data_IF_433100181528
#
_entry.id   IF_433100181528
#
_cell.length_a   1.000
_cell.length_b   1.000
_cell.length_c   1.000
_cell.angle_alpha   90.00
_cell.angle_beta   90.00
_cell.angle_gamma   90.00
#
_symmetry.space_group_name_H-M   'P 1'
#
loop_
_entity.id
_entity.type
_entity.pdbx_description
1 polymer ?
#
# COMPACT_ATOMS: atom_id res chain seq x y z
N UNK A 1 -7.89 90.18 -15.57
CA UNK A 1 -7.42 89.23 -14.15
C UNK A 1 -9.03 88.16 -14.58
N UNK A 2 -7.95 86.87 -14.86
CA UNK A 2 -9.16 85.76 -14.85
C UNK A 2 -8.59 84.58 -15.71
N UNK A 3 -8.23 84.14 -14.37
CA UNK A 3 -7.72 82.37 -14.81
C UNK A 3 -8.92 81.41 -14.58
N UNK A 4 -9.22 80.93 -15.91
CA UNK A 4 -9.86 79.89 -15.79
C UNK A 4 -9.03 78.36 -15.29
N UNK A 5 -9.46 78.38 -14.23
CA UNK A 5 -9.04 76.53 -13.40
C UNK A 5 -9.34 75.42 -14.03
N UNK A 6 -9.02 74.48 -14.49
CA UNK A 6 -9.12 73.06 -15.32
C UNK A 6 -8.13 72.74 -14.13
N UNK A 7 -9.76 71.95 -13.82
CA UNK A 7 -9.84 70.78 -12.84
C UNK A 7 -9.40 69.54 -13.58
N UNK A 8 -8.57 68.84 -13.46
CA UNK A 8 -8.68 67.22 -14.01
C UNK A 8 -8.73 66.34 -13.31
N UNK A 9 -9.81 65.41 -12.94
CA UNK A 9 -9.79 64.74 -12.10
C UNK A 9 -9.02 63.59 -12.48
N UNK A 10 -7.87 63.23 -12.02
CA UNK A 10 -7.34 61.89 -11.73
C UNK A 10 -7.89 61.37 -11.20
N UNK A 11 -8.57 60.36 -12.21
CA UNK A 11 -9.02 58.81 -11.40
C UNK A 11 -8.13 57.46 -11.19
N UNK A 12 -7.46 57.55 -9.93
CA UNK A 12 -6.56 56.43 -9.55
C UNK A 12 -7.26 55.10 -9.55
N UNK A 13 -7.44 54.12 -10.23
CA UNK A 13 -8.10 53.11 -10.26
C UNK A 13 -6.86 52.27 -9.71
N UNK A 14 -7.08 51.65 -8.57
CA UNK A 14 -6.27 50.72 -7.33
C UNK A 14 -6.22 49.52 -7.94
N UNK A 15 -5.98 48.67 -8.81
CA UNK A 15 -5.83 47.37 -8.96
C UNK A 15 -5.49 46.73 -7.87
N UNK A 16 -6.22 45.86 -6.92
CA UNK A 16 -5.56 45.76 -5.85
C UNK A 16 -5.22 44.08 -5.87
N UNK A 17 -4.33 43.61 -6.98
CA UNK A 17 -3.89 42.93 -7.03
C UNK A 17 -3.66 41.53 -5.72
N UNK A 18 -4.43 40.52 -5.21
CA UNK A 18 -4.93 39.94 -3.86
C UNK A 18 -3.82 38.61 -4.52
N UNK A 19 -2.89 38.62 -4.17
CA UNK A 19 -1.93 37.29 -4.32
C UNK A 19 -2.60 36.53 -3.86
N UNK A 20 -3.30 35.64 -4.15
CA UNK A 20 -3.69 34.39 -3.33
C UNK A 20 -2.79 33.52 -3.00
N UNK A 21 -2.21 33.42 -1.91
CA UNK A 21 -1.36 32.32 -1.48
C UNK A 21 -1.95 30.94 -1.78
N UNK A 22 -2.02 30.24 -2.60
CA UNK A 22 -1.92 29.09 -3.04
C UNK A 22 -1.33 28.11 -1.83
N UNK A 23 -1.64 27.99 -0.46
CA UNK A 23 -0.97 26.88 0.15
C UNK A 23 -0.34 25.33 -0.46
N UNK A 24 0.45 24.84 -1.63
CA UNK A 24 0.53 23.69 -2.16
C UNK A 24 0.98 22.81 -1.21
N UNK A 25 0.07 21.90 -0.74
CA UNK A 25 -0.01 20.85 0.42
C UNK A 25 0.60 19.55 -0.81
N UNK A 26 1.30 18.71 -0.42
CA UNK A 26 2.40 17.89 -0.65
C UNK A 26 1.63 16.65 -0.76
N UNK A 27 1.43 15.87 -1.71
CA UNK A 27 0.98 14.29 -1.44
C UNK A 27 1.96 13.74 -1.69
N UNK A 28 2.32 12.47 -0.51
CA UNK A 28 3.10 11.48 -0.89
C UNK A 28 2.79 10.31 -1.25
N UNK A 29 3.26 9.17 -1.86
CA UNK A 29 2.67 7.44 -1.36
C UNK A 29 4.16 6.95 -0.81
N UNK A 30 3.06 6.37 0.39
CA UNK A 30 4.37 5.52 1.31
C UNK A 30 4.23 4.36 1.31
N UNK A 31 5.08 3.73 1.59
CA UNK A 31 5.81 2.28 0.81
C UNK A 31 6.44 1.99 2.03
N UNK A 32 5.65 0.72 2.89
CA UNK A 32 6.34 0.18 4.08
C UNK A 32 6.80 -1.09 3.87
N UNK A 33 7.84 -1.85 3.49
CA UNK A 33 8.41 -3.17 3.32
C UNK A 33 7.79 -4.33 3.91
N UNK A 34 8.16 -5.61 3.27
CA UNK A 34 7.50 -6.92 4.48
C UNK A 34 7.89 -6.98 5.55
N UNK A 35 6.48 -7.39 6.45
CA UNK A 35 6.83 -7.48 7.76
C UNK A 35 6.96 -8.96 8.59
N UNK A 36 7.06 -8.99 10.01
CA UNK A 36 7.21 -10.68 10.05
C UNK A 36 5.84 -11.49 10.42
N UNK A 37 4.82 -9.96 10.74
CA UNK A 37 3.55 -10.82 11.00
C UNK A 37 2.44 -10.61 9.91
N UNK A 38 1.56 -12.02 10.01
CA UNK A 38 1.09 -12.35 8.77
C UNK A 38 0.38 -10.78 7.74
N UNK A 39 -0.69 -10.26 8.76
CA UNK A 39 -0.79 -9.01 8.11
C UNK A 39 -0.08 -7.97 7.66
N UNK A 40 1.04 -8.16 7.81
CA UNK A 40 2.43 -7.19 7.34
C UNK A 40 3.04 -7.82 6.26
N UNK A 41 2.13 -8.61 6.08
CA UNK A 41 3.63 -9.83 5.29
C UNK A 41 3.97 -9.22 3.90
N UNK A 42 3.27 -8.98 3.32
CA UNK A 42 3.52 -8.11 2.02
C UNK A 42 3.88 -6.08 1.64
N UNK A 43 4.24 -5.99 3.45
CA UNK A 43 4.30 -4.65 3.31
C UNK A 43 2.83 -3.79 3.74
N UNK A 44 3.10 -2.41 3.48
CA UNK A 44 1.75 -1.71 3.83
C UNK A 44 1.86 -0.80 2.79
N UNK A 45 1.09 -0.05 2.42
CA UNK A 45 0.70 1.47 0.94
C UNK A 45 -0.37 2.78 2.29
N UNK A 46 0.16 3.96 1.73
CA UNK A 46 -0.04 4.79 2.31
C UNK A 46 -0.66 5.96 1.88
N UNK A 47 -1.54 6.86 1.40
CA UNK A 47 -1.16 8.27 1.04
C UNK A 47 -1.13 9.27 2.16
N UNK A 48 -0.47 10.04 1.90
CA UNK A 48 0.35 11.59 3.29
C UNK A 48 -0.32 12.67 2.40
N UNK A 49 -1.21 13.80 3.00
CA UNK A 49 -1.32 14.88 2.96
C UNK A 49 -0.41 15.48 3.32
N UNK A 50 0.47 16.40 3.26
CA UNK A 50 1.89 17.16 4.13
C UNK A 50 1.80 16.27 5.35
N UNK A 51 1.91 15.76 6.39
CA UNK A 51 1.97 15.26 7.68
C UNK A 51 0.58 14.53 8.14
N UNK A 52 -0.16 14.58 7.67
CA UNK A 52 -1.22 13.73 7.64
C UNK A 52 -1.73 12.02 6.59
N UNK A 53 -1.61 11.45 7.51
CA UNK A 53 -1.28 10.02 6.60
C UNK A 53 -2.71 9.43 6.39
N UNK A 54 -3.31 8.64 5.23
CA UNK A 54 -4.39 8.17 5.10
C UNK A 54 -3.72 6.62 4.94
N UNK A 55 -4.43 5.67 5.71
CA UNK A 55 -3.79 4.51 5.58
C UNK A 55 -5.55 3.54 5.58
N UNK A 56 -4.92 2.01 5.11
CA UNK A 56 -6.17 1.15 4.95
C UNK A 56 -5.74 0.17 5.72
N UNK A 57 -6.42 -0.94 6.27
CA UNK A 57 -6.68 -1.91 6.92
C UNK A 57 -5.77 -1.95 8.48
N UNK A 58 -6.44 -0.96 9.20
CA UNK A 58 -6.31 -1.09 10.63
C UNK A 58 -7.69 -2.22 10.55
N UNK A 59 -7.39 -2.38 11.88
CA UNK A 59 -8.43 -4.01 12.31
C UNK A 59 -8.24 -3.80 13.76
N UNK A 60 -9.32 -3.88 14.74
CA UNK A 60 -9.03 -3.97 16.16
C UNK A 60 -9.11 -5.77 16.98
N UNK A 61 -8.34 -5.65 17.42
CA UNK A 61 -7.41 -7.06 18.00
C UNK A 61 -8.53 -7.14 19.25
N UNK A 62 -9.56 -6.04 19.98
CA UNK A 62 -9.98 -6.43 21.31
C UNK A 62 -11.46 -6.47 20.58
N UNK A 63 -11.54 -6.75 19.60
CA UNK A 63 -13.14 -7.12 19.13
C UNK A 63 -13.35 -8.56 19.37
N UNK A 64 -14.35 -8.86 19.92
CA UNK A 64 -14.78 -10.41 20.78
C UNK A 64 -14.58 -11.70 20.03
N UNK A 65 -13.98 -12.30 20.00
CA UNK A 65 -13.83 -13.39 19.12
C UNK A 65 -12.88 -13.17 17.39
N UNK A 66 -11.86 -12.10 17.70
CA UNK A 66 -11.03 -12.01 16.05
C UNK A 66 -10.66 -13.86 15.51
N UNK A 67 -10.55 -14.23 16.46
CA UNK A 67 -10.32 -15.87 15.73
C UNK A 67 -11.24 -16.90 15.40
N UNK A 68 -12.59 -16.21 15.52
CA UNK A 68 -13.64 -17.03 15.02
C UNK A 68 -14.55 -15.99 13.45
N UNK A 69 -14.18 -14.70 13.53
CA UNK A 69 -14.16 -13.60 12.43
C UNK A 69 -13.37 -14.02 11.56
N UNK A 70 -12.07 -14.63 11.82
CA UNK A 70 -10.87 -14.80 10.91
C UNK A 70 -11.38 -16.05 10.23
N UNK A 71 -12.21 -17.02 11.09
CA UNK A 71 -12.45 -18.31 10.29
C UNK A 71 -13.75 -18.13 9.84
N UNK A 72 -14.84 -17.73 9.96
CA UNK A 72 -15.99 -17.26 9.03
C UNK A 72 -15.35 -15.46 7.86
N UNK A 73 -14.51 -15.28 7.51
CA UNK A 73 -14.46 -14.51 6.55
C UNK A 73 -15.31 -12.82 7.22
N UNK A 74 -15.09 -12.58 8.16
CA UNK A 74 -16.43 -11.16 8.84
C UNK A 74 -14.99 -10.53 9.71
N UNK A 75 -13.92 -10.07 9.22
CA UNK A 75 -12.79 -8.99 9.73
C UNK A 75 -13.00 -7.68 9.13
N UNK A 76 -13.34 -6.70 10.38
CA UNK A 76 -13.89 -5.64 9.74
C UNK A 76 -12.51 -4.69 9.51
N UNK A 77 -12.07 -4.57 8.73
CA UNK A 77 -10.71 -3.80 8.52
C UNK A 77 -11.36 -2.27 8.27
N UNK A 78 -10.54 -0.84 8.83
CA UNK A 78 -10.68 0.51 8.45
C UNK A 78 -9.73 1.11 8.48
N UNK A 79 -10.37 2.22 7.91
CA UNK A 79 -8.97 3.31 6.64
C UNK A 79 -9.00 3.95 8.73
N UNK A 80 -7.62 4.38 8.70
CA UNK A 80 -7.47 5.10 9.84
C UNK A 80 -6.29 6.26 9.36
N UNK A 81 -6.00 7.56 10.49
CA UNK A 81 -5.32 8.56 10.09
C UNK A 81 -4.34 8.39 11.05
N UNK A 82 -2.92 8.81 11.10
CA UNK A 82 -1.80 8.64 11.23
C UNK A 82 -0.99 9.86 11.22
N UNK A 83 0.25 10.42 12.09
CA UNK A 83 0.92 11.62 11.54
C UNK A 83 2.27 10.64 10.78
N UNK A 84 2.58 11.27 9.63
CA UNK A 84 3.94 10.50 9.12
C UNK A 84 5.29 10.12 10.03
N UNK A 85 5.49 10.86 11.10
CA UNK A 85 6.35 10.49 11.99
C UNK A 85 6.23 9.10 12.56
N UNK A 86 5.19 8.89 13.25
CA UNK A 86 4.41 7.88 13.79
C UNK A 86 4.60 6.72 13.00
N UNK A 87 4.07 7.07 11.75
CA UNK A 87 4.19 6.15 10.51
C UNK A 87 5.68 5.08 10.33
N UNK A 88 6.57 6.31 10.03
CA UNK A 88 7.91 6.08 10.15
C UNK A 88 8.68 5.49 11.28
N UNK A 89 8.52 5.53 12.91
CA UNK A 89 8.74 5.39 14.03
C UNK A 89 8.41 3.79 14.01
N UNK A 90 6.71 4.00 13.66
CA UNK A 90 6.37 1.65 13.74
C UNK A 90 7.33 1.29 12.59
N UNK A 91 7.59 2.03 11.81
CA UNK A 91 8.29 0.75 10.57
C UNK A 91 9.72 0.72 11.30
N UNK A 92 10.42 2.00 11.57
CA UNK A 92 11.83 1.47 12.42
C UNK A 92 11.95 0.46 13.27
N UNK A 93 10.98 0.43 14.03
CA UNK A 93 10.46 -0.25 15.15
C UNK A 93 10.53 -1.68 14.90
N UNK A 94 9.60 -2.32 13.88
CA UNK A 94 9.56 -3.11 12.93
C UNK A 94 10.50 -3.42 12.55
N UNK A 95 11.12 -2.63 12.18
CA UNK A 95 12.88 -3.11 10.99
C UNK A 95 12.09 -3.39 9.57
N UNK A 96 11.58 -2.51 9.36
CA UNK A 96 10.57 -2.61 7.96
C UNK A 96 11.25 -1.12 7.03
N UNK A 97 11.72 -1.43 5.57
CA UNK A 97 12.15 -0.32 4.96
C UNK A 97 10.91 0.77 4.83
N UNK A 98 11.23 1.85 4.72
CA UNK A 98 10.11 2.93 4.38
C UNK A 98 10.82 3.87 3.38
N UNK A 99 9.72 3.87 2.34
CA UNK A 99 10.07 4.82 1.31
C UNK A 99 8.96 5.74 1.06
N UNK A 100 8.95 7.15 0.62
CA UNK A 100 8.47 8.27 -0.08
C UNK A 100 8.50 8.13 -0.84
N UNK A 101 7.31 8.49 -2.57
CA UNK A 101 7.30 9.05 -3.40
C UNK A 101 6.48 10.12 -3.13
N UNK A 102 7.20 11.31 -3.34
CA UNK A 102 6.77 12.78 -3.31
C UNK A 102 5.51 13.01 -5.34
N UNK A 103 4.64 13.11 -5.44
CA UNK A 103 4.13 13.13 -6.41
C UNK A 103 3.69 14.46 -6.81
N UNK A 104 3.64 14.79 -8.09
CA UNK A 104 2.65 15.72 -9.04
C UNK A 104 1.74 15.64 -9.28
N UNK A 105 1.17 16.25 -8.36
CA UNK A 105 -0.53 16.21 -8.30
C UNK A 105 -1.41 17.60 -8.50
N UNK A 106 -2.02 17.73 -9.21
CA UNK A 106 -2.73 19.13 -9.16
C UNK A 106 -3.18 19.73 -7.77
N UNK A 107 -3.01 21.04 -8.04
CA UNK A 107 -4.17 21.77 -6.46
C UNK A 107 -5.27 21.08 -6.32
N UNK A 108 -5.82 21.34 -7.22
CA UNK A 108 -7.52 20.77 -7.47
C UNK A 108 -7.28 19.45 -7.37
N UNK A 109 -6.72 18.20 -7.41
CA UNK A 109 -6.67 16.89 -7.44
C UNK A 109 -6.43 16.94 -6.01
N UNK A 110 -5.30 17.27 -5.28
CA UNK A 110 -5.01 17.15 -4.08
C UNK A 110 -6.31 17.75 -3.08
N UNK A 111 -7.09 18.76 -3.30
CA UNK A 111 -8.05 19.41 -2.82
C UNK A 111 -9.35 18.57 -2.80
N UNK A 112 -9.37 17.79 -3.91
CA UNK A 112 -10.72 16.88 -3.97
C UNK A 112 -9.88 15.46 -3.37
N UNK A 113 -9.29 14.49 -4.10
CA UNK A 113 -8.39 14.25 -2.91
C UNK A 113 -8.26 13.77 -1.73
N UNK A 114 -8.47 15.15 -1.11
CA UNK A 114 -8.13 15.13 0.92
C UNK A 114 -9.45 15.18 0.96
N UNK A 115 -10.58 15.79 0.20
CA UNK A 115 -11.86 15.75 0.78
C UNK A 115 -12.65 14.02 0.59
N UNK A 116 -12.16 13.48 -0.70
CA UNK A 116 -12.58 12.14 -0.48
C UNK A 116 -11.95 11.10 0.58
N UNK A 117 -10.39 11.60 1.08
CA UNK A 117 -10.20 10.92 2.31
C UNK A 117 -10.99 10.86 3.15
N UNK A 118 -11.16 12.28 3.85
CA UNK A 118 -11.67 13.14 5.21
C UNK A 118 -12.98 12.09 4.65
N UNK A 119 -14.17 12.27 4.00
CA UNK A 119 -15.52 11.63 3.76
C UNK A 119 -14.93 10.31 4.23
N UNK A 120 -14.02 9.59 3.58
CA UNK A 120 -14.03 7.45 3.77
C UNK A 120 -13.96 7.66 5.11
N UNK A 121 -13.35 8.37 5.75
CA UNK A 121 -12.54 8.29 7.22
C UNK A 121 -14.06 8.35 8.42
N UNK A 122 -15.02 9.22 7.66
CA UNK A 122 -15.87 8.92 8.53
C UNK A 122 -16.44 7.57 9.00
N UNK A 123 -17.28 7.79 10.85
CA UNK A 123 -17.54 6.83 11.18
C UNK A 123 -18.27 5.18 10.78
N UNK A 124 -19.07 5.94 9.51
CA UNK A 124 -20.20 4.98 8.31
C UNK A 124 -19.18 4.45 7.15
N UNK A 125 -18.05 5.25 7.26
CA UNK A 125 -17.50 5.02 5.39
C UNK A 125 -16.54 4.09 5.63
N UNK A 126 -15.66 4.18 6.71
CA UNK A 126 -14.08 4.02 7.01
C UNK A 126 -14.18 2.29 6.92
N UNK A 127 -15.49 1.84 6.94
CA UNK A 127 -15.33 0.23 7.57
C UNK A 127 -15.40 -0.29 5.93
N UNK A 128 -14.77 -1.81 5.79
CA UNK A 128 -14.63 -2.25 4.47
C UNK A 128 -14.54 -4.03 4.27
N UNK A 129 -15.27 -4.66 3.69
CA UNK A 129 -15.28 -6.16 3.91
C UNK A 129 -13.70 -6.41 3.18
N UNK A 130 -12.32 -7.08 3.95
CA UNK A 130 -11.52 -7.18 3.28
C UNK A 130 -11.34 -8.70 2.14
N UNK A 131 -10.50 -7.96 1.27
CA UNK A 131 -10.22 -9.51 0.15
C UNK A 131 -8.84 -8.75 0.23
N UNK A 132 -7.62 -10.38 0.15
CA UNK A 132 -6.00 -10.63 -0.37
C UNK A 132 -5.83 -9.44 -1.19
N UNK A 133 -6.83 -9.97 -3.04
CA UNK A 133 -6.37 -9.54 -3.85
C UNK A 133 -6.74 -8.28 -4.74
N UNK A 134 -8.31 -8.22 -4.10
CA UNK A 134 -9.03 -6.93 -4.49
C UNK A 134 -9.71 -5.73 -3.44
N UNK A 135 -9.87 -6.35 -2.37
CA UNK A 135 -9.88 -5.53 -1.71
C UNK A 135 -9.10 -5.28 -0.27
N UNK A 136 -8.43 -4.67 -0.14
CA UNK A 136 -6.89 -4.21 0.75
C UNK A 136 -6.52 -3.25 0.82
N UNK A 137 -4.98 -2.86 1.47
CA UNK A 137 -4.91 -1.43 2.20
C UNK A 137 -4.41 -0.85 0.61
N UNK A 138 -3.46 -1.96 -0.46
CA UNK A 138 -2.86 -1.51 -1.73
C UNK A 138 -4.14 -0.93 -2.59
N UNK A 139 -5.22 -1.78 -2.83
CA UNK A 139 -6.12 -1.74 -3.68
C UNK A 139 -6.87 -0.08 -3.32
N UNK A 140 -6.94 -0.06 -2.14
CA UNK A 140 -7.52 1.31 -1.43
C UNK A 140 -6.78 3.13 -1.97
N UNK A 141 -5.42 2.59 -1.41
CA UNK A 141 -4.60 3.25 -1.98
C UNK A 141 -4.08 4.14 -3.91
N UNK A 142 -4.64 2.37 -4.03
CA UNK A 142 -4.07 2.63 -5.99
C UNK A 142 -5.59 2.85 -6.42
N UNK A 143 -6.64 3.22 -5.91
CA UNK A 143 -7.75 3.61 -6.22
C UNK A 143 -8.20 5.07 -5.83
N UNK A 144 -7.66 5.12 -4.99
CA UNK A 144 -7.37 6.76 -4.70
C UNK A 144 -6.40 7.62 -5.44
N UNK A 145 -5.07 7.08 -5.86
CA UNK A 145 -4.07 7.47 -6.55
C UNK A 145 -4.56 7.46 -8.17
N UNK A 146 -5.78 6.58 -8.41
CA UNK A 146 -5.68 6.46 -9.54
C UNK A 146 -7.08 7.68 -10.10
N UNK A 147 -7.92 8.26 -9.13
CA UNK A 147 -8.75 9.54 -9.17
C UNK A 147 -8.22 10.51 -9.16
N UNK A 148 -6.87 10.86 -7.86
CA UNK A 148 -5.96 11.80 -8.14
C UNK A 148 -5.32 11.78 -9.14
N UNK A 149 -5.30 11.07 -10.18
CA UNK A 149 -4.78 11.13 -11.47
C UNK A 149 -5.24 11.09 -12.61
N UNK A 150 -6.87 11.51 -12.53
CA UNK A 150 -8.18 11.31 -13.50
C UNK A 150 -8.17 10.25 -14.15
N UNK A 151 -7.90 8.97 -14.09
CA UNK A 151 -7.73 7.42 -14.41
C UNK A 151 -6.91 7.35 -15.13
N UNK A 152 -5.61 7.94 -15.05
CA UNK A 152 -4.20 7.32 -15.96
C UNK A 152 -3.42 6.45 -15.74
N UNK A 153 -3.87 6.67 -14.00
CA UNK A 153 -3.02 4.99 -13.49
C UNK A 153 -3.95 3.68 -14.26
N UNK A 154 -5.36 3.70 -14.09
CA UNK A 154 -5.77 2.74 -14.39
C UNK A 154 -5.38 2.63 -15.83
N UNK A 155 -5.62 3.62 -17.39
CA UNK A 155 -5.23 3.13 -18.34
C UNK A 155 -3.70 2.93 -18.63
N UNK A 156 -2.78 3.15 -17.69
CA UNK A 156 -0.98 3.08 -18.32
C UNK A 156 -0.79 1.35 -17.44
N UNK A 157 -1.88 1.07 -16.53
CA UNK A 157 -1.78 -0.31 -15.57
C UNK A 157 -2.87 -1.52 -16.44
N UNK A 158 -3.63 -1.71 -17.19
CA UNK A 158 -3.95 -2.70 -18.07
C UNK A 158 -2.77 -3.50 -18.79
N UNK A 159 -1.45 -3.12 -19.13
CA UNK A 159 -0.47 -4.09 -19.67
C UNK A 159 -0.02 -5.28 -18.84
N UNK A 160 -0.21 -6.14 -19.32
CA UNK A 160 0.61 -7.56 -18.66
C UNK A 160 1.42 -6.95 -17.35
N UNK A 161 1.79 -7.43 -16.66
CA UNK A 161 2.88 -7.58 -15.76
C UNK A 161 3.21 -8.62 -16.00
N UNK A 162 4.97 -8.58 -15.48
CA UNK A 162 5.06 -10.43 -15.27
C UNK A 162 5.35 -11.18 -13.72
N UNK A 163 4.25 -10.62 -13.24
CA UNK A 163 3.70 -11.28 -11.74
C UNK A 163 2.66 -12.10 -12.20
N UNK A 164 2.57 -13.04 -11.55
CA UNK A 164 1.23 -14.12 -10.93
C UNK A 164 1.24 -13.44 -9.34
N UNK A 165 0.18 -13.86 -8.81
CA UNK A 165 -0.45 -13.98 -7.24
C UNK A 165 0.71 -14.82 -6.82
N UNK A 166 0.88 -16.08 -7.35
CA UNK A 166 2.07 -16.64 -6.76
C UNK A 166 3.19 -16.57 -6.82
N UNK A 167 3.93 -15.76 -7.45
CA UNK A 167 4.51 -14.74 -7.99
C UNK A 167 5.27 -13.81 -6.69
N UNK A 168 4.19 -12.96 -6.44
CA UNK A 168 3.80 -12.05 -5.57
C UNK A 168 3.73 -12.05 -3.95
N UNK A 169 3.60 -13.27 -4.59
CA UNK A 169 3.14 -14.32 -2.65
C UNK A 169 4.48 -14.92 -1.92
N UNK A 170 5.74 -15.02 -3.13
CA UNK A 170 6.90 -15.50 -2.59
C UNK A 170 8.33 -14.56 -2.61
N UNK A 171 9.45 -14.85 -2.14
CA UNK A 171 9.15 -15.10 -0.58
C UNK A 171 8.88 -14.03 0.04
N UNK A 172 8.09 -14.00 0.73
CA UNK A 172 7.56 -13.47 2.29
C UNK A 172 8.00 -14.10 3.52
N UNK A 173 8.02 -13.44 4.16
CA UNK A 173 9.34 -13.70 5.33
C UNK A 173 8.49 -14.74 6.00
N UNK A 174 9.03 -16.19 6.15
CA UNK A 174 8.45 -17.80 6.72
C UNK A 174 7.09 -17.95 7.13
N UNK A 175 6.77 -17.49 5.49
CA UNK A 175 5.29 -17.63 4.60
C UNK A 175 4.86 -18.62 3.87
N UNK A 176 5.58 -19.79 3.95
CA UNK A 176 5.36 -21.28 3.24
C UNK A 176 3.79 -22.14 3.34
N UNK A 177 3.83 -22.29 4.71
CA UNK A 177 2.70 -22.67 5.29
C UNK A 177 1.34 -21.91 4.46
N UNK A 178 1.08 -20.50 4.37
CA UNK A 178 0.05 -19.69 3.92
C UNK A 178 -0.09 -19.79 2.60
N UNK A 179 1.26 -19.77 1.57
CA UNK A 179 1.54 -20.08 -0.07
C UNK A 179 0.48 -21.47 -0.33
N UNK A 180 0.52 -22.50 0.92
CA UNK A 180 -0.01 -23.71 0.82
C UNK A 180 -1.66 -23.80 0.65
N UNK A 181 -1.66 -22.81 1.68
CA UNK A 181 -3.58 -22.59 1.73
C UNK A 181 -3.78 -21.86 0.58
N UNK A 182 -2.97 -20.15 0.44
CA UNK A 182 -3.26 -19.74 -0.70
C UNK A 182 -3.45 -20.64 -2.33
N UNK A 183 -2.55 -21.38 -2.49
CA UNK A 183 -2.45 -22.35 -3.42
C UNK A 183 -3.46 -23.59 -3.53
N UNK A 184 -3.97 -23.54 -2.02
CA UNK A 184 -5.33 -24.77 -2.15
C UNK A 184 -6.36 -23.78 -2.56
N UNK A 185 -6.64 -22.36 -1.82
CA UNK A 185 -8.17 -21.87 -2.59
C UNK A 185 -7.97 -21.11 -3.70
N UNK A 186 -6.88 -20.78 -4.00
CA UNK A 186 -6.95 -20.47 -5.65
C UNK A 186 -6.68 -21.12 -6.71
N UNK A 187 -6.01 -22.30 -6.51
CA UNK A 187 -5.99 -23.58 -7.46
C UNK A 187 -5.05 -22.81 -8.33
N UNK A 188 -5.17 -23.42 -9.83
CA UNK A 188 -4.26 -22.71 -10.73
C UNK A 188 -4.55 -21.24 -11.27
N UNK A 189 -5.80 -20.65 -10.80
CA UNK A 189 -5.77 -18.85 -11.39
C UNK A 189 -4.40 -18.35 -10.17
N UNK A 190 -3.91 -18.74 -9.28
CA UNK A 190 -3.29 -17.66 -8.41
C UNK A 190 -1.58 -18.06 -9.91
N UNK A 191 -1.79 -18.89 -10.49
CA UNK A 191 -0.58 -18.97 -11.23
C UNK A 191 -0.68 -18.35 -12.93
N UNK A 192 -1.26 -17.66 -13.15
CA UNK A 192 -2.05 -16.79 -13.71
C UNK A 192 -1.48 -15.28 -14.18
N UNK A 193 -0.98 -14.81 -15.24
CA UNK A 193 -0.18 -13.53 -15.66
C UNK A 193 -1.40 -12.40 -15.15
N UNK A 194 -1.47 -11.17 -13.97
CA UNK A 194 -1.74 -10.43 -13.81
C UNK A 194 -1.67 -9.40 -15.06
N UNK A 195 -2.55 -8.58 -14.94
CA UNK A 195 -2.24 -6.89 -15.45
C UNK A 195 -1.41 -6.73 -13.71
N UNK A 196 -0.92 -4.98 -14.66
CA UNK A 196 -0.03 -3.76 -13.13
C UNK A 196 -1.19 -4.01 -12.50
N UNK A 197 -2.62 -3.79 -13.15
CA UNK A 197 -3.63 -2.58 -11.86
C UNK A 197 -3.94 -3.92 -10.68
N UNK A 198 -4.16 -5.51 -11.34
CA UNK A 198 -4.56 -6.25 -10.49
C UNK A 198 -3.01 -6.89 -9.59
N UNK A 199 -1.95 -6.45 -10.02
CA UNK A 199 -0.56 -6.92 -9.42
C UNK A 199 -0.40 -5.30 -8.48
N UNK A 200 -1.06 -4.22 -8.43
CA UNK A 200 -1.20 -3.12 -7.34
C UNK A 200 -1.77 -3.27 -6.03
N UNK A 201 -2.59 -5.19 -5.67
CA UNK A 201 -3.04 -5.46 -4.78
C UNK A 201 -1.94 -5.58 -3.99
N UNK A 202 -0.46 -5.39 -4.53
CA UNK A 202 0.80 -5.45 -3.70
C UNK A 202 1.33 -4.27 -3.29
N UNK A 203 1.84 -3.75 -2.75
CA UNK A 203 2.48 -2.11 -2.39
C UNK A 203 3.62 -1.91 -3.53
N UNK A 204 4.46 -2.66 -3.20
CA UNK A 204 5.58 -2.58 -3.89
C UNK A 204 5.65 -2.90 -5.19
N UNK A 205 4.41 -3.06 -6.08
CA UNK A 205 3.95 -3.17 -7.31
C UNK A 205 3.65 -1.38 -7.41
N UNK A 206 2.92 -0.75 -6.83
CA UNK A 206 2.21 0.59 -6.98
C UNK A 206 3.92 1.21 -6.67
N UNK A 207 4.44 1.38 -6.08
CA UNK A 207 5.85 1.81 -5.89
C UNK A 207 6.45 1.92 -7.22
N UNK A 208 6.83 0.77 -7.33
CA UNK A 208 7.52 0.05 -8.30
C UNK A 208 7.23 0.92 -10.17
N UNK A 209 5.96 0.65 -10.36
CA UNK A 209 4.97 0.76 -11.40
C UNK A 209 4.86 2.58 -11.34
N UNK A 210 4.93 3.37 -10.42
CA UNK A 210 4.86 4.84 -10.13
C UNK A 210 6.45 5.33 -10.31
N UNK A 211 7.48 4.43 -10.19
CA UNK A 211 8.52 5.20 -10.78
C UNK A 211 8.95 4.50 -12.50
N UNK A 212 8.53 3.13 -13.08
CA UNK A 212 9.20 3.13 -14.27
C UNK A 212 7.72 3.81 -15.40
N UNK A 213 7.23 3.52 -15.16
CA UNK A 213 5.43 3.65 -16.03
C UNK A 213 4.89 5.46 -15.69
N UNK A 214 4.46 5.97 -14.64
CA UNK A 214 4.37 7.08 -14.26
C UNK A 214 5.78 7.95 -13.61
N UNK A 215 6.59 7.89 -14.00
CA UNK A 215 7.82 8.97 -13.72
C UNK A 215 7.61 9.77 -13.81
N UNK A 216 6.76 10.94 -14.76
CA UNK A 216 6.09 12.42 -14.76
C UNK A 216 5.59 12.79 -13.50
N UNK A 217 4.83 11.77 -12.81
CA UNK A 217 4.13 11.82 -11.51
C UNK A 217 4.72 12.02 -10.42
N UNK A 218 6.18 11.25 -10.41
CA UNK A 218 7.40 10.88 -9.25
C UNK A 218 7.53 12.47 -9.27
N UNK A 219 8.23 13.49 -8.11
CA UNK A 219 8.65 14.24 -8.39
C UNK A 219 10.50 13.69 -7.58
N UNK A 220 10.16 12.88 -6.44
CA UNK A 220 11.24 13.04 -5.99
C UNK A 220 10.58 10.82 -5.23
N UNK A 221 11.99 9.84 -5.18
CA UNK A 221 11.31 9.14 -4.14
C UNK A 221 12.86 9.16 -3.33
N UNK A 222 12.54 9.09 -2.14
CA UNK A 222 13.29 8.68 -0.81
C UNK A 222 13.14 7.15 0.25
N UNK A 223 14.38 6.88 0.31
CA UNK A 223 14.23 5.63 1.55
C UNK A 223 14.52 6.47 2.73
N UNK A 224 13.27 6.47 3.81
CA UNK A 224 13.39 7.38 4.68
C UNK A 224 14.48 6.33 5.89
N UNK A 225 13.87 5.03 5.86
CA UNK A 225 14.74 3.82 6.78
C UNK A 225 14.83 3.05 5.87
N UNK A 226 15.81 2.33 6.18
CA UNK A 226 16.35 0.98 5.78
C UNK A 226 16.92 -0.05 7.07
N UNK A 227 16.50 -1.11 6.94
CA UNK A 227 16.45 -2.40 8.24
C UNK A 227 18.62 -2.45 7.39
N UNK A 228 19.24 -2.70 8.59
CA UNK A 228 19.96 -3.58 8.60
C UNK A 228 19.63 -5.28 7.43
N UNK A 229 20.66 -5.93 6.82
CA UNK A 229 20.13 -6.87 6.08
C UNK A 229 20.74 -7.93 6.86
N UNK A 230 19.81 -8.91 7.25
CA UNK A 230 19.72 -9.58 8.22
C UNK A 230 20.26 -11.09 7.32
N UNK A 231 21.34 -11.61 8.41
CA UNK A 231 21.93 -13.00 7.76
C UNK A 231 20.55 -14.18 7.81
N UNK A 232 21.21 -15.01 6.69
CA UNK A 232 19.89 -16.58 6.77
C UNK A 232 18.20 -15.95 6.09
N UNK A 233 18.40 -15.47 5.88
CA UNK A 233 17.12 -14.67 5.50
C UNK A 233 16.32 -15.90 4.30
N UNK A 234 17.27 -16.40 3.35
CA UNK A 234 16.72 -17.48 2.28
C UNK A 234 16.05 -18.86 3.54
N UNK A 235 16.92 -19.02 4.37
CA UNK A 235 16.86 -20.08 5.20
C UNK A 235 15.54 -20.42 5.90
N UNK A 236 15.26 -18.51 6.77
CA UNK A 236 14.10 -18.63 7.18
C UNK A 236 12.79 -19.05 6.28
N UNK A 237 13.21 -18.08 4.97
CA UNK A 237 11.68 -18.35 4.22
C UNK A 237 11.86 -19.64 3.96
N UNK A 238 12.63 -20.48 3.66
CA UNK A 238 12.40 -21.58 3.32
C UNK A 238 12.55 -22.82 4.13
N UNK A 239 12.08 -22.78 5.91
CA UNK A 239 12.65 -23.45 6.22
C UNK A 239 11.43 -24.25 6.38
N UNK A 240 10.24 -24.28 6.43
CA UNK A 240 9.79 -24.84 5.99
C UNK A 240 9.52 -26.22 5.38
N UNK A 241 9.62 -25.50 4.17
CA UNK A 241 10.15 -26.59 2.90
C UNK A 241 11.61 -27.90 3.32
N UNK A 242 12.04 -26.99 3.86
CA UNK A 242 13.45 -27.90 4.17
C UNK A 242 12.93 -29.11 5.94
N UNK A 243 12.12 -28.50 6.40
CA UNK A 243 11.37 -29.14 7.16
C UNK A 243 10.93 -30.49 7.07
N UNK A 244 9.64 -30.33 5.59
CA UNK A 244 8.95 -30.96 5.18
C UNK A 244 9.87 -31.89 4.53
N UNK A 245 10.80 -31.46 3.65
CA UNK A 245 11.49 -32.33 2.73
C UNK A 245 12.25 -33.43 3.61
N UNK A 246 12.70 -32.87 4.52
CA UNK A 246 13.65 -33.90 5.89
C UNK A 246 12.76 -34.82 6.32
N UNK A 247 11.59 -34.36 6.90
CA UNK A 247 10.44 -35.25 7.18
C UNK A 247 10.28 -36.62 6.07
N UNK A 248 9.93 -36.31 4.85
CA UNK A 248 9.45 -37.27 4.05
C UNK A 248 10.80 -37.97 3.39
N UNK A 249 11.95 -37.36 3.42
CA UNK A 249 13.34 -38.21 3.56
C UNK A 249 12.97 -39.37 4.41
N UNK A 250 13.92 -38.29 5.89
CA UNK A 250 13.27 -39.80 7.22
C UNK A 250 12.42 -40.98 6.63
N UNK A 251 10.87 -40.43 6.70
CA UNK A 251 9.73 -41.50 6.25
C UNK A 251 10.54 -42.44 5.31
N UNK A 252 11.00 -41.97 4.18
CA UNK A 252 11.51 -42.94 3.30
C UNK A 252 12.58 -43.99 3.54
N UNK A 253 13.45 -43.64 4.51
CA UNK A 253 14.16 -44.38 4.89
C UNK A 253 13.90 -45.64 6.68
N UNK A 254 12.86 -45.42 6.75
CA UNK A 254 11.92 -46.35 7.81
C UNK A 254 11.58 -47.22 6.90
N UNK A 255 11.87 -48.02 7.00
CA UNK A 255 10.95 -49.04 6.13
C UNK A 255 10.19 -49.93 7.87
N UNK A 256 9.15 -49.95 6.50
CA UNK A 256 7.68 -50.29 7.32
C UNK A 256 8.41 -51.69 8.49
N UNK A 257 8.38 -51.97 9.88
CA UNK A 257 8.56 -53.07 10.94
C UNK A 257 7.28 -54.11 10.45
N UNK A 258 7.72 -55.07 9.37
CA UNK A 258 6.89 -56.13 8.82
C UNK A 258 6.69 -57.26 10.17
N UNK A 259 6.05 -57.02 10.77
CA UNK A 259 5.62 -57.52 11.66
C UNK A 259 5.84 -58.88 11.23
N UNK A 260 6.74 -59.67 11.39
CA UNK A 260 6.66 -61.70 11.13
C UNK A 260 5.62 -62.23 12.61
N UNK A 261 4.59 -61.82 12.40
CA UNK A 261 3.63 -62.92 13.06
C UNK A 261 3.74 -64.04 12.40
N UNK A 262 4.27 -65.38 13.31
CA UNK A 262 4.66 -66.76 12.78
C UNK A 262 3.62 -67.31 12.63
#
# INVERSE_FOLDING_TARGET
MGLRQRVVKLSLLFCMCWTVTVNSQTVRLITIGPGEAFWSVYGHTALAIDNQVYAFGYFNFAEDNLFKAFLINDMRYAMGISDLSDELYWAESQRRQFTEQILAISPLAVQQLKQQLDYHYLPQNRHYAYDYFDNNCATKVRDFLNQATAGELFQQSQLKSPYSYADLTLPTYRQSAMRFGLALGYGYQAYQKLNYWQSMAFPMVIKDFMNQQMSDRVVNEAVLYQPPAESWQILKDHAFYLILLGGLLIAWFIKPIRNQVV
#
